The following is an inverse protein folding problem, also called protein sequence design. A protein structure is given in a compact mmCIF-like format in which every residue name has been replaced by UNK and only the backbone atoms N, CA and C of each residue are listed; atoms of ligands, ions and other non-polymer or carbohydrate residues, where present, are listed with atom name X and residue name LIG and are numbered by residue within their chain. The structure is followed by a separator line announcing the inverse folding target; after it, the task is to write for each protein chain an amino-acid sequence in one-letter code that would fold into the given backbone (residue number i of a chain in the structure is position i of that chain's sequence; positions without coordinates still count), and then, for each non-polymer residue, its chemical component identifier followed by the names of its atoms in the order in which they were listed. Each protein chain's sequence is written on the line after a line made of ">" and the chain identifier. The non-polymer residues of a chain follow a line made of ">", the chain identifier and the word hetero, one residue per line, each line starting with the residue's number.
data_IF_656735632243
#
_entry.id   IF_656735632243
#
_cell.length_a   1.000
_cell.length_b   1.000
_cell.length_c   1.000
_cell.angle_alpha   90.00
_cell.angle_beta   90.00
_cell.angle_gamma   90.00
#
_symmetry.space_group_name_H-M   'P 1'
#
loop_
_entity.id
_entity.type
_entity.pdbx_description
1 polymer ?
#
# COMPACT_ATOMS: atom_id res chain seq x y z
N UNK A 1 -17.62 1.21 -4.03
CA UNK A 1 -16.04 1.16 -3.61
C UNK A 1 -16.13 1.46 -2.11
N UNK A 2 -15.55 0.41 -1.96
CA UNK A 2 -15.12 0.61 -0.34
C UNK A 2 -14.05 1.07 -0.19
N UNK A 3 -13.95 1.87 0.75
CA UNK A 3 -12.61 2.83 0.70
C UNK A 3 -12.00 2.18 1.79
N UNK A 4 -10.40 1.62 1.37
CA UNK A 4 -9.86 1.50 2.71
C UNK A 4 -8.91 2.09 3.53
N UNK A 5 -10.26 2.98 3.68
CA UNK A 5 -9.73 4.17 5.15
C UNK A 5 -9.42 3.02 6.65
N UNK A 6 -8.09 2.87 6.52
CA UNK A 6 -7.86 1.93 7.86
C UNK A 6 -8.46 2.70 9.13
N UNK A 7 -8.09 2.00 10.07
CA UNK A 7 -8.77 2.40 11.62
C UNK A 7 -8.27 4.20 11.87
N UNK A 8 -8.87 4.47 12.53
CA UNK A 8 -8.63 6.60 12.87
C UNK A 8 -6.81 6.10 13.31
N UNK A 9 -6.06 6.58 12.60
CA UNK A 9 -4.43 6.77 12.78
C UNK A 9 -4.16 8.02 13.66
N UNK A 10 -3.17 7.60 15.29
CA UNK A 10 -3.20 8.01 15.95
C UNK A 10 -1.71 9.28 15.52
N UNK A 11 -1.15 9.85 16.76
CA UNK A 11 0.21 10.61 16.94
C UNK A 11 1.22 8.91 16.64
N UNK A 12 1.21 8.22 17.33
CA UNK A 12 2.19 7.16 17.76
C UNK A 12 1.90 6.22 16.56
N UNK A 13 1.38 6.52 15.53
CA UNK A 13 1.14 5.49 14.29
C UNK A 13 2.01 6.40 13.14
N UNK A 14 2.79 7.20 13.57
CA UNK A 14 3.56 8.07 11.75
C UNK A 14 4.88 8.11 12.83
N UNK A 15 5.47 7.77 11.84
CA UNK A 15 7.19 7.86 11.37
C UNK A 15 7.96 8.84 10.81
N UNK A 16 7.94 9.64 11.51
CA UNK A 16 8.91 10.86 10.99
C UNK A 16 10.16 10.25 10.03
N UNK A 17 10.27 10.45 8.97
CA UNK A 17 11.45 10.30 8.48
C UNK A 17 12.14 11.80 8.45
N UNK A 18 13.04 11.77 9.33
CA UNK A 18 14.19 13.04 10.22
C UNK A 18 14.87 13.12 8.34
N UNK A 19 15.26 14.12 8.63
CA UNK A 19 15.77 15.63 7.40
C UNK A 19 17.37 15.38 8.05
N UNK A 20 17.77 13.99 7.84
CA UNK A 20 19.45 13.87 8.26
C UNK A 20 19.89 13.78 6.80
N UNK A 21 20.69 14.54 6.18
CA UNK A 21 21.59 13.96 5.43
C UNK A 21 22.56 12.96 6.19
N UNK A 22 22.40 11.57 5.73
CA UNK A 22 23.38 10.66 5.96
C UNK A 22 22.95 9.71 7.18
N UNK A 23 22.14 8.95 6.55
CA UNK A 23 23.44 7.44 6.79
C UNK A 23 22.56 6.68 6.55
N UNK A 24 21.92 5.60 5.49
CA UNK A 24 21.88 4.12 4.66
C UNK A 24 20.53 3.40 5.29
N UNK A 25 19.88 2.80 4.63
CA UNK A 25 19.53 1.26 4.69
C UNK A 25 19.82 1.21 3.17
N UNK A 26 20.49 0.60 2.94
CA UNK A 26 20.61 0.14 1.44
C UNK A 26 21.10 -1.23 1.96
N UNK A 27 20.09 -2.28 1.80
CA UNK A 27 20.30 -3.87 1.84
C UNK A 27 19.73 -4.11 0.22
N UNK A 28 21.31 -3.57 -0.79
CA UNK A 28 21.23 -3.63 -2.18
C UNK A 28 22.48 -4.99 -2.04
N UNK A 29 21.69 -6.28 -2.46
CA UNK A 29 22.67 -7.24 -2.50
C UNK A 29 22.95 -7.38 -4.10
N UNK A 30 24.31 -7.28 -4.60
CA UNK A 30 25.52 -7.31 -5.47
C UNK A 30 24.77 -7.06 -7.18
N UNK A 31 25.25 -6.26 -7.58
CA UNK A 31 25.44 -5.48 -8.84
C UNK A 31 24.88 -5.19 -10.43
N UNK A 32 25.38 -3.59 -10.02
CA UNK A 32 25.06 -3.07 -11.27
C UNK A 32 25.54 -1.83 -10.45
N UNK A 33 26.79 -1.11 -11.31
CA UNK A 33 27.04 0.19 -11.02
C UNK A 33 26.42 1.08 -11.66
N UNK A 34 25.84 2.07 -10.77
CA UNK A 34 24.96 3.57 -11.30
C UNK A 34 25.09 4.38 -10.72
N UNK A 35 25.32 5.81 -10.92
CA UNK A 35 25.71 6.87 -10.33
C UNK A 35 24.97 7.11 -8.87
N UNK A 36 25.95 7.71 -7.60
CA UNK A 36 25.67 7.81 -6.09
C UNK A 36 24.72 8.76 -6.06
N UNK A 37 23.22 8.98 -6.57
CA UNK A 37 22.27 9.66 -6.41
C UNK A 37 22.06 9.61 -5.20
N UNK A 38 21.98 10.89 -4.23
CA UNK A 38 22.03 11.13 -3.04
C UNK A 38 20.31 11.58 -3.22
N UNK A 39 19.60 10.27 -2.75
CA UNK A 39 18.52 10.60 -2.05
C UNK A 39 17.84 11.56 -1.29
N UNK A 40 16.96 12.55 -1.88
CA UNK A 40 16.61 13.61 -1.33
C UNK A 40 15.17 13.53 -0.70
N UNK A 41 14.84 13.57 0.33
CA UNK A 41 13.31 13.55 1.14
C UNK A 41 13.08 14.78 1.38
N UNK A 42 11.58 15.03 0.87
CA UNK A 42 10.83 16.34 1.34
C UNK A 42 10.83 16.45 2.58
N UNK A 43 10.97 17.65 3.59
CA UNK A 43 11.05 17.90 4.51
C UNK A 43 8.77 17.77 5.08
N UNK A 44 9.16 17.27 6.43
CA UNK A 44 7.98 16.32 7.00
C UNK A 44 7.10 15.22 6.17
N UNK A 45 8.09 14.76 5.57
CA UNK A 45 7.54 13.09 4.91
C UNK A 45 7.52 12.59 5.98
N UNK A 46 6.79 11.31 6.76
CA UNK A 46 6.02 10.75 7.63
C UNK A 46 5.30 9.07 6.56
N UNK A 47 5.22 8.43 7.07
CA UNK A 47 4.20 7.14 6.98
C UNK A 47 3.73 6.25 8.33
N UNK A 48 2.84 5.85 7.77
CA UNK A 48 2.23 5.38 8.82
C UNK A 48 3.33 4.22 9.38
N UNK A 49 3.59 4.03 10.80
CA UNK A 49 4.36 2.78 11.65
C UNK A 49 4.54 1.48 10.98
N UNK A 50 2.70 1.48 10.76
CA UNK A 50 3.00 -0.39 10.72
C UNK A 50 2.77 -0.81 9.36
N UNK A 51 3.13 0.43 8.28
CA UNK A 51 2.93 0.46 6.75
C UNK A 51 3.85 -1.39 6.48
N UNK A 52 4.68 -1.71 7.08
CA UNK A 52 4.97 -2.97 6.17
C UNK A 52 4.31 -3.86 7.04
N UNK A 53 3.75 -3.87 8.35
CA UNK A 53 2.51 -5.22 8.75
C UNK A 53 1.18 -5.07 7.57
N UNK A 54 0.87 -3.71 7.63
CA UNK A 54 -0.71 -3.40 6.47
C UNK A 54 -0.73 -4.08 5.17
N UNK A 55 0.75 -3.37 4.42
CA UNK A 55 0.86 -4.17 3.09
C UNK A 55 0.92 -5.85 2.91
N UNK A 56 2.09 -6.43 4.09
CA UNK A 56 2.10 -7.57 3.50
C UNK A 56 1.34 -8.75 4.67
N UNK A 57 1.16 -8.23 6.11
CA UNK A 57 0.85 -9.00 6.76
C UNK A 57 -0.73 -9.44 6.62
N UNK A 58 -1.17 -9.78 7.48
CA UNK A 58 -2.69 -10.53 7.86
C UNK A 58 -2.77 -8.98 8.78
N UNK A 59 -3.59 -8.05 8.36
CA UNK A 59 -4.01 -7.07 8.75
C UNK A 59 -5.58 -7.04 9.69
N UNK A 60 -5.69 -8.02 9.03
CA UNK A 60 -7.55 -8.61 9.79
C UNK A 60 -8.48 -7.91 8.76
N UNK A 61 -9.88 -7.65 9.39
CA UNK A 61 -10.67 -7.33 9.41
C UNK A 61 -11.43 -6.10 9.22
N UNK A 62 -12.28 -5.07 8.09
CA UNK A 62 -12.79 -4.46 9.08
C UNK A 62 -14.12 -4.63 9.96
N UNK A 63 -14.43 -3.58 10.24
CA UNK A 63 -15.94 -3.99 10.59
C UNK A 63 -16.95 -4.39 9.90
N UNK A 64 -16.93 -4.11 8.68
CA UNK A 64 -18.27 -4.52 7.73
C UNK A 64 -17.74 -6.01 6.95
N UNK A 65 -16.55 -6.64 8.05
CA UNK A 65 -15.92 -7.74 7.52
C UNK A 65 -15.11 -7.95 6.37
N UNK A 66 -14.88 -7.17 5.67
CA UNK A 66 -13.72 -6.97 4.61
C UNK A 66 -12.06 -6.97 4.93
N UNK A 67 -11.49 -8.04 3.87
CA UNK A 67 -9.68 -8.03 4.64
C UNK A 67 -9.41 -6.25 4.34
N UNK A 68 -9.13 -6.26 5.43
CA UNK A 68 -7.57 -4.69 5.57
C UNK A 68 -6.35 -5.11 4.99
N UNK A 69 -5.76 -4.24 4.71
CA UNK A 69 -4.14 -4.75 4.29
C UNK A 69 -4.06 -5.89 3.67
N UNK A 70 -2.73 -6.37 3.93
CA UNK A 70 -2.97 -8.13 3.47
C UNK A 70 -2.88 -8.15 2.41
N UNK A 71 -1.82 -7.19 1.24
CA UNK A 71 -1.96 -7.44 -0.05
C UNK A 71 -0.98 -8.54 -0.91
N UNK A 72 -0.22 -9.21 0.51
CA UNK A 72 0.63 -10.64 -0.54
C UNK A 72 -0.51 -11.74 -0.51
N UNK A 73 -0.86 -12.14 -1.71
CA UNK A 73 -1.53 -12.83 -1.94
C UNK A 73 -0.81 -14.37 -1.10
N UNK A 74 -0.44 -14.39 -0.48
CA UNK A 74 -0.65 -16.06 0.40
C UNK A 74 -0.64 -15.49 1.98
N UNK A 75 -0.53 -14.55 2.21
CA UNK A 75 -1.11 -14.33 3.63
C UNK A 75 -2.70 -13.45 3.28
N UNK A 76 -3.68 -12.91 2.23
CA UNK A 76 -4.48 -12.71 1.93
C UNK A 76 -5.47 -13.94 1.93
N UNK A 77 -5.18 -15.19 1.38
CA UNK A 77 -5.79 -16.36 0.78
C UNK A 77 -5.67 -17.12 2.09
N UNK A 78 -4.52 -17.44 3.07
CA UNK A 78 -4.55 -18.05 4.14
C UNK A 78 -5.73 -17.08 5.25
N UNK A 79 -5.66 -16.37 5.23
CA UNK A 79 -6.65 -15.07 6.00
C UNK A 79 -8.38 -15.48 5.77
N UNK A 80 -8.69 -15.56 4.85
CA UNK A 80 -9.72 -15.84 3.80
C UNK A 80 -10.12 -17.38 3.74
N UNK A 81 -9.00 -17.95 3.97
CA UNK A 81 -9.07 -19.58 4.62
C UNK A 81 -9.87 -19.83 5.82
N UNK A 82 -9.19 -19.46 6.22
CA UNK A 82 -9.19 -19.19 7.88
C UNK A 82 -11.49 -18.57 8.29
N UNK A 83 -11.65 -17.98 7.23
CA UNK A 83 -13.17 -17.65 7.46
C UNK A 83 -14.05 -18.45 6.14
N UNK A 84 -13.31 -19.61 5.76
CA UNK A 84 -14.46 -20.71 4.90
C UNK A 84 -14.50 -19.97 3.95
N UNK A 85 -13.72 -18.96 3.05
CA UNK A 85 -13.72 -17.89 2.03
C UNK A 85 -13.81 -18.94 0.60
N UNK A 86 -14.53 -18.44 -0.15
CA UNK A 86 -14.23 -18.75 -1.60
C UNK A 86 -13.92 -17.43 -2.17
N UNK A 87 -13.00 -17.77 -3.23
CA UNK A 87 -12.18 -16.72 -4.15
C UNK A 87 -11.47 -17.28 -5.17
N UNK A 88 -11.98 -15.95 -6.55
CA UNK A 88 -11.46 -16.12 -7.34
C UNK A 88 -10.05 -15.12 -8.05
N UNK A 89 -8.93 -15.66 -8.30
CA UNK A 89 -8.04 -14.84 -8.87
C UNK A 89 -7.81 -14.38 -10.22
N UNK A 90 -8.20 -13.33 -10.29
CA UNK A 90 -7.85 -12.70 -11.84
C UNK A 90 -6.43 -11.24 -11.98
N UNK A 91 -5.65 -11.95 -12.92
CA UNK A 91 -4.06 -11.46 -12.83
C UNK A 91 -4.83 -10.09 -13.91
N UNK A 92 -4.13 -9.08 -12.73
CA UNK A 92 -3.98 -7.84 -14.00
C UNK A 92 -3.12 -7.69 -15.37
N UNK A 93 -3.13 -6.55 -16.06
CA UNK A 93 -1.86 -6.12 -17.24
C UNK A 93 -0.95 -6.25 -16.16
N UNK A 94 -0.24 -6.15 -15.25
CA UNK A 94 1.09 -6.38 -14.33
C UNK A 94 1.52 -7.89 -13.95
N UNK A 95 2.51 -8.16 -13.93
CA UNK A 95 3.15 -9.75 -13.66
C UNK A 95 2.93 -9.53 -12.46
N UNK A 96 2.64 -11.02 -11.74
CA UNK A 96 2.55 -10.84 -10.28
C UNK A 96 1.41 -9.79 -9.37
N UNK A 97 0.86 -9.45 -10.01
CA UNK A 97 -0.43 -8.50 -9.48
C UNK A 97 -1.59 -8.95 -10.13
N UNK A 98 -2.41 -9.49 -9.08
CA UNK A 98 -3.76 -9.87 -9.69
C UNK A 98 -5.06 -8.98 -8.57
N UNK A 99 -6.25 -8.98 -8.62
CA UNK A 99 -7.09 -9.06 -8.21
C UNK A 99 -7.79 -9.96 -7.65
N UNK A 100 -7.95 -9.98 -6.31
CA UNK A 100 -8.86 -11.13 -5.47
C UNK A 100 -9.97 -11.34 -5.42
N UNK A 101 -10.74 -11.30 -5.67
CA UNK A 101 -12.62 -11.48 -5.30
C UNK A 101 -12.64 -12.62 -4.32
N UNK A 102 -13.72 -12.10 -3.23
CA UNK A 102 -13.94 -13.14 -2.12
C UNK A 102 -15.31 -13.25 -1.69
N UNK A 103 -15.53 -14.00 -1.07
CA UNK A 103 -16.53 -14.27 0.04
C UNK A 103 -16.77 -15.06 0.63
N UNK A 104 -17.66 -14.88 1.74
CA UNK A 104 -17.48 -15.86 3.04
C UNK A 104 -18.90 -15.35 4.17
N UNK A 105 -19.24 -16.10 4.78
CA UNK A 105 -20.60 -15.81 5.87
C UNK A 105 -19.64 -15.72 7.01
N UNK A 106 -20.06 -14.77 7.74
CA UNK A 106 -19.64 -14.01 8.89
C UNK A 106 -20.20 -14.67 9.97
N UNK A 107 -20.14 -14.98 11.08
CA UNK A 107 -20.87 -15.71 13.07
C UNK A 107 -21.68 -15.15 12.98
N UNK A 108 -22.31 -14.23 12.37
CA UNK A 108 -23.75 -13.62 12.34
C UNK A 108 -24.91 -14.04 11.12
N UNK A 109 -24.09 -15.10 10.44
CA UNK A 109 -25.07 -15.14 9.07
C UNK A 109 -25.28 -14.75 7.68
N UNK A 110 -24.34 -13.50 7.76
CA UNK A 110 -24.31 -12.62 6.82
C UNK A 110 -22.99 -12.97 5.86
N UNK A 111 -23.56 -12.99 4.60
CA UNK A 111 -22.30 -13.09 3.38
C UNK A 111 -21.52 -11.75 3.43
N UNK A 112 -20.38 -11.93 3.35
CA UNK A 112 -19.44 -10.49 3.43
C UNK A 112 -18.79 -10.70 1.96
N UNK A 113 -18.57 -10.08 1.15
CA UNK A 113 -17.86 -9.67 -0.16
C UNK A 113 -16.77 -8.70 -0.22
N UNK A 114 -15.81 -8.91 -0.54
CA UNK A 114 -15.05 -7.93 -1.00
C UNK A 114 -13.72 -8.57 -2.39
N UNK A 115 -13.34 -7.25 -2.79
CA UNK A 115 -12.19 -7.53 -3.63
C UNK A 115 -11.05 -6.48 -2.82
N UNK A 116 -9.75 -7.38 -3.68
CA UNK A 116 -8.19 -6.92 -2.90
C UNK A 116 -7.42 -7.25 -4.26
N UNK A 117 -6.71 -5.95 -4.44
CA UNK A 117 -5.43 -6.05 -5.21
C UNK A 117 -4.20 -6.72 -4.63
N UNK A 118 -3.93 -7.74 -4.80
CA UNK A 118 -2.88 -8.14 -4.58
C UNK A 118 -1.45 -8.88 -4.84
N UNK A 119 -0.56 -8.85 -4.71
CA UNK A 119 0.79 -9.23 -5.18
C UNK A 119 1.60 -10.36 -4.72
N UNK A 120 1.53 -11.49 -6.20
CA UNK A 120 2.35 -12.73 -6.11
C UNK A 120 4.11 -12.76 -5.65
N UNK A 121 3.99 -13.26 -4.01
CA UNK A 121 5.13 -13.13 -2.85
C UNK A 121 6.47 -14.06 -4.09
N UNK A 122 6.26 -14.44 -5.40
CA UNK A 122 7.14 -14.72 -5.91
C UNK A 122 7.90 -14.63 -6.90
N UNK A 123 7.09 -13.10 -6.89
CA UNK A 123 7.11 -11.99 -8.50
C UNK A 123 8.09 -11.40 -7.39
N UNK A 124 7.48 -10.27 -6.41
CA UNK A 124 7.49 -9.30 -5.84
C UNK A 124 7.24 -9.78 -4.39
N UNK A 125 8.79 -9.99 -3.79
CA UNK A 125 8.91 -10.34 -1.99
C UNK A 125 8.33 -8.62 -1.47
N UNK A 126 7.88 -9.41 -0.07
CA UNK A 126 7.61 -8.09 1.05
C UNK A 126 8.48 -7.12 0.72
N UNK A 127 9.56 -7.16 0.94
CA UNK A 127 10.19 -5.82 1.28
C UNK A 127 10.67 -5.07 -0.58
N UNK A 128 10.65 -5.85 -1.64
CA UNK A 128 10.23 -5.20 -2.97
C UNK A 128 9.29 -4.46 -2.92
N UNK A 129 8.16 -4.90 -2.74
CA UNK A 129 6.52 -4.43 -2.42
C UNK A 129 6.46 -2.83 -1.27
N UNK A 130 7.70 -2.83 -0.13
CA UNK A 130 7.37 -2.11 0.19
C UNK A 130 8.10 -0.80 -0.03
N UNK A 131 9.30 -1.47 -0.57
CA UNK A 131 10.16 -0.24 -1.23
C UNK A 131 9.91 0.59 -2.26
N UNK A 132 9.09 -0.13 -3.42
CA UNK A 132 7.94 0.42 -4.03
C UNK A 132 6.66 1.81 -3.83
N UNK A 133 6.35 1.18 -2.79
CA UNK A 133 5.80 1.46 -1.70
C UNK A 133 6.17 2.94 -1.31
N UNK A 134 7.56 2.38 -0.73
CA UNK A 134 7.89 4.08 0.13
C UNK A 134 8.57 5.07 -1.23
N UNK A 135 8.75 4.65 -2.11
CA UNK A 135 9.33 5.33 -3.66
C UNK A 135 8.11 6.23 -3.79
N UNK A 136 6.69 5.09 -4.27
CA UNK A 136 5.43 6.32 -4.54
C UNK A 136 4.49 6.72 -3.57
N UNK A 137 5.32 6.21 -2.19
CA UNK A 137 4.78 7.53 -0.94
C UNK A 137 5.08 8.94 -1.13
N UNK A 138 6.80 8.89 -1.08
CA UNK A 138 7.84 10.08 -1.19
C UNK A 138 6.99 10.86 -2.53
N UNK A 139 6.75 10.49 -3.75
CA UNK A 139 6.30 10.81 -4.81
C UNK A 139 5.33 11.64 -4.48
N UNK A 140 4.24 10.69 -4.24
CA UNK A 140 2.57 11.20 -3.58
C UNK A 140 2.81 12.74 -2.70
N UNK A 141 3.70 12.17 -1.80
CA UNK A 141 4.05 13.69 -0.63
C UNK A 141 4.32 14.89 -1.34
N UNK A 142 5.20 14.51 -2.08
CA UNK A 142 5.90 15.79 -3.08
C UNK A 142 4.81 16.58 -3.91
N UNK A 143 3.57 15.79 -4.50
CA UNK A 143 2.84 16.32 -5.56
C UNK A 143 1.56 16.77 -4.67
N UNK A 144 1.60 16.36 -3.14
CA UNK A 144 0.45 16.71 -2.43
C UNK A 144 0.92 17.88 -1.86
N UNK A 145 2.47 18.44 -1.67
CA UNK A 145 3.04 19.37 -0.97
C UNK A 145 2.46 20.78 -2.19
N UNK A 146 3.00 20.29 -3.93
CA UNK A 146 2.52 21.25 -4.68
C UNK A 146 1.06 21.63 -4.74
N UNK A 147 0.42 20.33 -4.54
CA UNK A 147 -1.33 21.13 -4.86
C UNK A 147 -1.79 20.13 -3.42
N UNK A 148 -2.15 20.65 -2.15
CA UNK A 148 -2.57 20.63 -1.11
C UNK A 148 -4.18 20.06 -1.19
N UNK A 149 -4.93 20.18 -2.23
CA UNK A 149 -6.57 19.75 -2.01
C UNK A 149 -6.11 18.15 -3.30
N UNK A 150 -4.45 17.29 -3.49
CA UNK A 150 -4.99 16.17 -3.93
C UNK A 150 -4.26 15.25 -2.81
N UNK A 151 -5.31 14.32 -1.97
CA UNK A 151 -5.19 13.56 -0.65
C UNK A 151 -4.97 12.43 -1.12
N UNK A 152 -5.54 11.90 -2.20
CA UNK A 152 -5.38 10.28 -3.52
C UNK A 152 -4.45 10.93 -4.35
N UNK A 153 -4.02 9.71 -4.60
CA UNK A 153 -2.81 9.98 -5.99
C UNK A 153 -2.77 8.89 -6.27
N UNK A 154 -2.68 8.27 -7.74
CA UNK A 154 -2.72 7.19 -8.27
C UNK A 154 -1.67 6.98 -9.08
N UNK A 155 -0.12 6.48 -8.86
CA UNK A 155 1.23 6.37 -9.57
C UNK A 155 1.40 5.13 -9.59
N UNK A 156 2.59 5.27 -10.71
CA UNK A 156 3.10 4.24 -11.28
C UNK A 156 4.62 4.12 -10.87
N UNK A 157 5.32 3.01 -10.23
CA UNK A 157 6.41 2.54 -10.08
C UNK A 157 7.19 1.18 -10.41
N UNK A 158 7.94 1.01 -11.14
CA UNK A 158 8.38 -0.21 -11.67
C UNK A 158 7.28 -1.07 -12.35
N UNK A 159 6.11 -0.47 -13.02
CA UNK A 159 5.49 -1.33 -14.17
C UNK A 159 4.21 -1.57 -12.84
N UNK A 160 4.14 -1.77 -11.47
CA UNK A 160 2.74 -1.34 -10.48
C UNK A 160 2.26 -0.12 -10.49
N UNK A 161 0.97 -0.37 -10.53
CA UNK A 161 0.26 0.87 -10.00
C UNK A 161 -0.02 0.69 -8.24
N UNK A 162 -0.25 2.28 -8.25
CA UNK A 162 -0.46 2.36 -6.70
C UNK A 162 -1.41 3.24 -6.28
N UNK A 163 -1.95 2.92 -5.19
CA UNK A 163 -2.60 4.62 -4.60
C UNK A 163 -1.99 4.69 -3.50
N UNK A 164 -1.67 5.76 -3.09
CA UNK A 164 -1.10 7.14 -2.15
C UNK A 164 -2.63 7.68 -1.52
N UNK A 165 -2.11 7.52 -0.64
CA UNK A 165 -3.56 8.44 0.54
C UNK A 165 -2.33 9.32 1.72
N UNK A 166 -3.08 10.21 1.52
CA UNK A 166 -2.15 11.50 2.60
C UNK A 166 -2.92 11.32 3.82
N UNK A 167 -3.01 11.34 4.34
CA UNK A 167 -3.39 11.62 6.05
C UNK A 167 -3.42 12.94 6.54
N UNK A 168 -4.16 13.47 7.03
CA UNK A 168 -3.57 14.35 8.60
C UNK A 168 -3.66 13.62 9.93
N UNK A 169 -2.55 13.83 10.53
CA UNK A 169 -2.47 13.40 12.26
C UNK A 169 -3.49 13.69 13.07
N UNK A 170 -4.56 13.46 13.69
CA UNK A 170 -5.26 14.21 14.23
C UNK A 170 -4.63 15.07 15.82
N UNK A 171 -3.57 14.67 15.90
CA UNK A 171 -3.00 15.62 17.21
C UNK A 171 -2.16 16.63 16.97
N UNK A 172 -1.45 16.51 15.60
CA UNK A 172 -0.15 17.38 14.97
C UNK A 172 -1.21 18.41 14.02
N UNK A 173 -1.84 17.90 13.38
CA UNK A 173 -2.56 18.64 11.90
C UNK A 173 -1.02 18.40 11.24
N UNK A 174 -0.27 17.30 11.08
CA UNK A 174 0.80 17.68 10.16
C UNK A 174 0.49 16.58 8.82
N UNK A 175 0.60 16.31 7.85
CA UNK A 175 0.21 15.43 6.48
C UNK A 175 1.17 14.46 7.01
N UNK A 176 0.50 12.98 6.58
CA UNK A 176 1.62 11.72 6.65
C UNK A 176 1.06 11.24 5.34
N UNK A 177 1.92 10.36 4.90
CA UNK A 177 1.56 8.70 3.87
C UNK A 177 0.66 8.08 4.64
N UNK A 178 -0.41 7.91 4.66
CA UNK A 178 -1.20 7.42 5.68
C UNK A 178 -1.65 5.78 5.07
N UNK A 179 -1.75 5.59 3.55
CA UNK A 179 -1.77 4.29 3.41
C UNK A 179 -1.26 3.88 1.63
N UNK A 180 -0.59 3.14 1.06
CA UNK A 180 0.12 2.53 -0.09
C UNK A 180 -0.37 1.35 -0.30
N UNK A 181 -1.48 0.58 -1.26
CA UNK A 181 -1.34 -0.26 -1.97
C UNK A 181 -1.18 -0.37 -3.24
N UNK A 182 -1.07 -1.53 -4.02
CA UNK A 182 -1.52 -2.12 -5.16
C UNK A 182 -2.33 -1.83 -5.50
N UNK A 183 -2.52 -1.38 -6.88
CA UNK A 183 -4.37 -1.17 -7.72
C UNK A 183 -3.79 -2.10 -8.64
N UNK A 184 -5.19 -2.20 -9.36
CA UNK A 184 -5.69 -2.54 -10.63
C UNK A 184 -5.74 -1.26 -11.21
N UNK A 185 -4.90 -0.48 -12.42
CA UNK A 185 -5.19 0.39 -13.08
C UNK A 185 -6.71 0.21 -14.08
N UNK A 186 -7.31 1.21 -13.95
CA UNK A 186 -8.72 1.59 -14.77
C UNK A 186 -8.22 1.68 -15.65
N UNK A 187 -8.90 0.90 -16.95
CA UNK A 187 -8.41 1.06 -18.64
C UNK A 187 -9.54 1.92 -18.63
N UNK A 188 -9.00 3.69 -17.92
CA UNK A 188 -10.14 4.80 -18.69
C UNK A 188 -9.05 5.97 -18.76
N UNK A 189 -7.77 6.11 -19.98
CA UNK A 189 -7.09 6.99 -19.78
C UNK A 189 -6.05 6.85 -21.33
N UNK A 190 -7.11 6.61 -22.24
CA UNK A 190 -6.02 6.90 -23.54
C UNK A 190 -5.59 8.41 -23.59
N UNK A 191 -3.68 8.70 -23.04
CA UNK A 191 -2.88 9.62 -23.37
C UNK A 191 -2.33 9.65 -24.82
N UNK A 192 -3.13 9.64 -25.74
CA UNK A 192 -2.01 10.62 -26.89
C UNK A 192 -1.55 11.41 -26.50
#
# INVERSE_FOLDING_TARGET
>A
MATDAGPGYTANDVLRVGSTNGSSNSSATAGQSAANSTITYPDGLAYRVDLPAHLSGPDGFTKSGQLSGTHNLQNATATLDAQGAIYNLTPTGTAGISELKYSYTNVAGKIVTGSKTVYDPAVYNDQAMLNLSQIVGRHGYQLYLQNQSKRILDLNEGGVNFRVYINTDPKYGLPFVGNIHPIKWAKNGLFW
#
